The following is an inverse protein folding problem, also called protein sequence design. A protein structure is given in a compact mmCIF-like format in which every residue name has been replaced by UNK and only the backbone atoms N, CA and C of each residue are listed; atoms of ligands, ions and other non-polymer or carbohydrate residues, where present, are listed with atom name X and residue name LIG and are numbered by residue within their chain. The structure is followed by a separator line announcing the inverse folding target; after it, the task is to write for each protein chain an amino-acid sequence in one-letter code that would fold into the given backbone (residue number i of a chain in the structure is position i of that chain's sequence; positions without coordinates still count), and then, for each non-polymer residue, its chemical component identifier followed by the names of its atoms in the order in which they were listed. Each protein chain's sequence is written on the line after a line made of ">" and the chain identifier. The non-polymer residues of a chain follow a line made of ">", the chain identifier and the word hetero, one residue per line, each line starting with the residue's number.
data_IF_785022998137
#
_entry.id   IF_785022998137
#
_cell.length_a   1.000
_cell.length_b   1.000
_cell.length_c   1.000
_cell.angle_alpha   90.00
_cell.angle_beta   90.00
_cell.angle_gamma   90.00
#
_symmetry.space_group_name_H-M   'P 1'
#
loop_
_entity.id
_entity.type
_entity.pdbx_description
1 polymer ?
#
# COMPACT_ATOMS: atom_id res chain seq x y z
N UNK A 1 -11.31 36.95 -34.47
CA UNK A 1 -11.37 36.71 -32.93
C UNK A 1 -11.19 35.03 -32.63
N UNK A 2 -9.62 35.19 -32.17
CA UNK A 2 -9.41 33.13 -31.48
C UNK A 2 -9.79 33.22 -30.30
N UNK A 3 -10.67 32.07 -30.72
CA UNK A 3 -11.77 30.79 -29.88
C UNK A 3 -10.83 30.87 -28.61
N UNK A 4 -11.11 31.36 -27.31
CA UNK A 4 -10.18 30.64 -26.14
C UNK A 4 -10.51 29.27 -26.28
N UNK A 5 -9.47 28.53 -25.54
CA UNK A 5 -9.86 26.99 -26.13
C UNK A 5 -10.44 26.59 -24.39
N UNK A 6 -11.71 26.05 -24.80
CA UNK A 6 -12.58 25.48 -23.16
C UNK A 6 -11.90 24.40 -22.64
N UNK A 7 -11.42 25.22 -20.69
CA UNK A 7 -10.75 23.97 -20.45
C UNK A 7 -10.88 23.05 -20.30
N UNK A 8 -10.33 21.43 -20.60
CA UNK A 8 -10.19 20.38 -20.39
C UNK A 8 -11.42 19.81 -19.27
N UNK A 9 -12.30 19.54 -19.27
CA UNK A 9 -13.07 19.14 -18.17
C UNK A 9 -12.27 18.16 -17.06
N UNK A 10 -11.50 17.31 -17.92
CA UNK A 10 -10.72 16.13 -17.80
C UNK A 10 -9.87 16.55 -16.97
N UNK A 11 -9.20 17.22 -17.26
CA UNK A 11 -7.64 17.79 -16.77
C UNK A 11 -8.08 18.60 -15.78
N UNK A 12 -9.14 19.02 -15.36
CA UNK A 12 -9.52 20.20 -14.17
C UNK A 12 -10.05 18.94 -12.88
N UNK A 13 -10.70 17.62 -13.22
CA UNK A 13 -10.78 16.88 -12.40
C UNK A 13 -9.59 16.01 -12.10
N UNK A 14 -8.80 15.78 -12.95
CA UNK A 14 -7.08 14.97 -12.75
C UNK A 14 -7.19 15.97 -11.66
N UNK A 15 -6.60 17.32 -11.92
CA UNK A 15 -5.49 18.08 -11.22
C UNK A 15 -6.83 18.38 -9.65
N UNK A 16 -8.16 18.67 -9.68
CA UNK A 16 -8.83 18.15 -8.45
C UNK A 16 -8.63 17.18 -7.55
N UNK A 17 -8.64 15.82 -7.98
CA UNK A 17 -8.53 14.88 -7.81
C UNK A 17 -6.99 14.74 -6.35
N UNK A 18 -5.99 14.99 -7.72
CA UNK A 18 -4.41 15.01 -6.89
C UNK A 18 -4.37 15.92 -6.17
N UNK A 19 -4.81 16.97 -5.86
CA UNK A 19 -4.49 17.89 -4.75
C UNK A 19 -5.76 17.92 -3.61
N UNK A 20 -6.48 17.01 -3.85
CA UNK A 20 -7.78 16.16 -2.45
C UNK A 20 -6.56 14.82 -2.18
N UNK A 21 -5.96 14.41 -2.32
CA UNK A 21 -5.45 13.16 -2.31
C UNK A 21 -3.98 13.82 -1.43
N UNK A 22 -3.15 14.50 -1.78
CA UNK A 22 -2.33 15.17 -1.50
C UNK A 22 -2.80 16.31 -0.01
N UNK A 23 -3.40 16.73 0.26
CA UNK A 23 -4.34 17.41 1.08
C UNK A 23 -4.88 16.21 2.10
N UNK A 24 -5.52 14.97 1.73
CA UNK A 24 -5.92 14.06 2.53
C UNK A 24 -4.97 13.41 3.73
N UNK A 25 -3.82 12.86 2.47
CA UNK A 25 -2.72 12.49 2.96
C UNK A 25 -1.60 13.19 4.14
N UNK A 26 -1.61 14.37 3.91
CA UNK A 26 -0.70 15.38 4.42
C UNK A 26 -1.72 15.66 6.12
N UNK A 27 -3.07 15.65 6.39
CA UNK A 27 -3.38 15.88 7.03
C UNK A 27 -3.66 14.93 7.75
N UNK A 28 -3.63 13.41 7.64
CA UNK A 28 -3.93 12.42 8.27
C UNK A 28 -2.16 12.42 9.29
N UNK A 29 -1.51 12.55 8.23
CA UNK A 29 0.14 12.51 8.97
C UNK A 29 0.28 13.81 10.14
N UNK A 30 -0.14 14.75 9.72
CA UNK A 30 -0.09 16.20 10.77
C UNK A 30 -1.06 15.70 12.11
N UNK A 31 -2.31 15.67 11.47
CA UNK A 31 -3.47 15.33 13.00
C UNK A 31 -3.75 14.14 13.01
N UNK A 32 -3.67 12.95 12.60
CA UNK A 32 -4.05 11.83 12.33
C UNK A 32 -5.35 11.46 12.49
N UNK A 33 -5.86 10.49 11.99
CA UNK A 33 -7.55 10.06 11.10
C UNK A 33 -8.85 10.68 11.42
N UNK A 34 -8.52 10.40 13.54
CA UNK A 34 -9.31 11.07 13.86
C UNK A 34 -9.87 12.69 13.76
N UNK A 35 -8.83 13.53 13.57
CA UNK A 35 -9.07 14.80 13.53
C UNK A 35 -9.26 15.17 12.12
N UNK A 36 -8.94 13.86 11.00
CA UNK A 36 -9.09 14.60 9.95
C UNK A 36 -10.51 14.76 9.64
N UNK A 37 -10.58 15.82 8.85
CA UNK A 37 -12.10 15.76 8.35
C UNK A 37 -12.24 16.55 6.90
N UNK A 38 -13.61 15.79 6.22
CA UNK A 38 -13.88 16.88 5.07
C UNK A 38 -13.71 18.14 4.62
N UNK A 39 -13.89 18.88 5.68
CA UNK A 39 -13.85 20.16 5.34
C UNK A 39 -12.30 20.33 5.22
N UNK A 40 -11.42 20.14 6.12
CA UNK A 40 -10.22 20.27 6.36
C UNK A 40 -9.45 19.78 5.49
N UNK A 41 -9.37 18.90 4.64
CA UNK A 41 -9.17 18.40 3.13
C UNK A 41 -9.70 19.06 1.81
N UNK A 42 -10.92 19.56 2.42
CA UNK A 42 -11.55 20.64 0.93
C UNK A 42 -10.70 21.92 1.33
N UNK A 43 -10.25 22.80 2.54
CA UNK A 43 -10.07 23.97 2.68
C UNK A 43 -8.26 23.91 2.11
N UNK A 44 -7.69 22.63 2.57
CA UNK A 44 -6.22 22.57 2.24
C UNK A 44 -6.31 22.38 0.66
N UNK A 45 -7.09 21.61 -0.17
CA UNK A 45 -7.30 21.10 -1.72
C UNK A 45 -7.72 22.35 -2.34
N UNK A 46 -8.17 23.13 -1.70
CA UNK A 46 -8.56 24.53 -2.65
C UNK A 46 -9.83 24.11 -3.46
N UNK A 47 -10.73 23.39 -2.82
CA UNK A 47 -12.47 22.97 -3.10
C UNK A 47 -13.33 22.50 -2.33
N UNK A 48 -14.29 22.86 -3.05
CA UNK A 48 -15.51 23.07 -2.12
C UNK A 48 -16.15 21.54 -1.71
N UNK A 49 -16.46 21.15 -0.52
CA UNK A 49 -16.60 19.85 0.21
C UNK A 49 -17.60 19.14 -1.12
N UNK A 50 -18.35 19.88 -1.80
CA UNK A 50 -19.35 19.07 -2.52
C UNK A 50 -18.51 18.52 -3.11
N UNK A 51 -17.36 18.70 -3.59
CA UNK A 51 -16.45 18.19 -5.13
C UNK A 51 -15.80 16.75 -4.48
N UNK A 52 -16.11 16.70 -2.96
CA UNK A 52 -14.85 15.47 -2.16
C UNK A 52 -16.25 14.47 -2.43
N UNK A 53 -17.32 15.46 -1.61
CA UNK A 53 -18.34 14.04 -1.78
C UNK A 53 -19.37 13.71 -3.05
N UNK A 54 -18.75 13.94 -4.32
CA UNK A 54 -19.36 14.06 -5.44
C UNK A 54 -18.72 12.08 -5.90
N UNK A 55 -17.62 12.23 -5.34
CA UNK A 55 -16.51 10.57 -5.58
C UNK A 55 -16.17 9.82 -4.47
N UNK A 56 -16.31 10.69 -3.47
CA UNK A 56 -16.32 9.87 -2.15
C UNK A 56 -16.92 10.07 -1.04
N UNK A 57 -17.50 9.01 -0.73
CA UNK A 57 -18.79 9.15 0.62
C UNK A 57 -18.39 9.44 2.03
N UNK A 58 -16.98 9.53 2.01
CA UNK A 58 -16.21 9.33 3.74
C UNK A 58 -14.92 9.85 3.52
N UNK A 59 -14.36 10.17 4.42
CA UNK A 59 -12.82 10.35 4.25
C UNK A 59 -12.23 9.12 4.30
N UNK A 60 -12.38 8.40 4.87
CA UNK A 60 -11.91 7.05 4.68
C UNK A 60 -11.79 6.32 3.04
N UNK A 61 -12.79 6.62 2.55
CA UNK A 61 -12.89 6.15 0.19
C UNK A 61 -11.67 7.13 0.07
N UNK A 62 -11.21 8.28 0.51
CA UNK A 62 -10.98 9.38 -0.25
C UNK A 62 -9.12 8.55 0.39
N UNK A 63 -9.05 8.46 1.73
CA UNK A 63 -7.75 7.90 2.24
C UNK A 63 -7.03 6.96 1.14
N UNK A 64 -7.88 6.03 1.75
CA UNK A 64 -7.74 4.60 0.79
C UNK A 64 -7.24 4.89 -0.27
N UNK A 65 -8.18 5.46 -1.41
CA UNK A 65 -7.76 5.86 -2.62
C UNK A 65 -6.41 6.66 -3.01
N UNK A 66 -6.45 7.28 -1.86
CA UNK A 66 -5.09 8.16 -1.90
C UNK A 66 -4.19 7.49 -1.71
N UNK A 67 -3.73 6.52 -1.23
CA UNK A 67 -3.10 5.91 -1.05
C UNK A 67 -2.83 4.66 -2.22
N UNK A 68 -3.65 4.11 -2.89
CA UNK A 68 -3.97 3.27 -4.06
C UNK A 68 -2.83 3.69 -5.24
N UNK A 69 -2.97 5.23 -5.24
CA UNK A 69 -3.20 6.62 -6.22
C UNK A 69 -1.21 6.70 -5.79
N UNK A 70 -1.10 6.48 -4.60
CA UNK A 70 0.71 7.19 -3.94
C UNK A 70 1.42 5.35 -4.58
N UNK A 71 0.64 4.27 -4.41
CA UNK A 71 1.49 3.01 -4.52
C UNK A 71 2.04 2.59 -6.19
N UNK A 72 0.74 2.74 -7.24
CA UNK A 72 0.56 3.24 -8.09
C UNK A 72 1.83 4.42 -8.73
N UNK A 73 2.11 5.19 -8.12
CA UNK A 73 3.06 6.20 -8.99
C UNK A 73 4.16 5.98 -8.28
N UNK A 74 4.50 4.96 -7.18
CA UNK A 74 5.93 4.84 -6.92
C UNK A 74 6.29 3.82 -8.06
N UNK A 75 5.66 2.31 -8.22
CA UNK A 75 5.64 1.80 -9.13
C UNK A 75 6.07 2.24 -10.51
N UNK A 76 5.15 3.26 -10.79
CA UNK A 76 5.44 3.75 -12.36
C UNK A 76 6.65 4.71 -12.27
N UNK A 77 6.82 5.05 -11.22
CA UNK A 77 8.29 5.84 -11.34
C UNK A 77 9.95 4.45 -11.00
N UNK A 78 9.40 3.74 -10.33
CA UNK A 78 10.24 2.75 -10.67
C UNK A 78 10.17 1.76 -11.30
N UNK A 79 9.84 2.06 -12.99
CA UNK A 79 9.35 1.28 -13.81
C UNK A 79 9.12 -0.14 -14.12
N UNK A 80 8.01 -0.55 -12.44
CA UNK A 80 7.15 -2.07 -12.60
C UNK A 80 6.23 -1.69 -12.70
N UNK A 81 5.41 -2.71 -13.21
CA UNK A 81 3.79 -2.68 -13.36
C UNK A 81 3.29 -2.93 -11.99
N UNK A 82 2.50 -1.84 -11.63
CA UNK A 82 1.82 -1.84 -10.41
C UNK A 82 0.45 -3.17 -10.05
N UNK A 83 1.42 -3.36 -9.20
CA UNK A 83 0.22 -5.21 -8.78
C UNK A 83 0.90 -5.88 -9.02
N UNK A 84 1.91 -6.35 -9.52
CA UNK A 84 2.45 -7.55 -10.28
C UNK A 84 4.16 -7.99 -9.30
N UNK A 85 4.05 -9.27 -8.82
CA UNK A 85 5.41 -10.14 -8.57
C UNK A 85 5.82 -10.83 -9.36
N UNK A 86 7.39 -10.44 -9.93
CA UNK A 86 8.15 -11.09 -11.10
C UNK A 86 7.54 -12.66 -10.62
N UNK A 87 7.85 -13.35 -11.91
CA UNK A 87 7.72 -15.08 -11.84
C UNK A 87 8.94 -15.21 -12.77
N UNK A 88 10.57 -14.79 -12.36
CA UNK A 88 11.31 -15.07 -12.42
C UNK A 88 11.99 -16.50 -13.13
N UNK A 89 11.27 -17.75 -12.31
CA UNK A 89 11.96 -18.95 -11.84
C UNK A 89 12.57 -18.81 -10.74
N UNK A 90 13.24 -17.64 -10.29
CA UNK A 90 13.55 -17.70 -8.85
C UNK A 90 12.77 -17.12 -7.70
N UNK A 91 11.80 -17.88 -7.13
CA UNK A 91 11.20 -17.40 -6.19
C UNK A 91 11.30 -16.83 -4.87
N UNK A 92 12.92 -16.70 -4.25
CA UNK A 92 13.84 -16.22 -3.49
C UNK A 92 14.18 -14.85 -3.94
N UNK A 93 14.46 -14.71 -5.01
CA UNK A 93 15.18 -13.53 -6.03
C UNK A 93 14.04 -12.44 -5.49
N UNK A 94 12.86 -12.96 -6.25
CA UNK A 94 11.24 -12.34 -6.51
C UNK A 94 10.59 -11.54 -5.20
N UNK A 95 10.94 -12.83 -4.20
CA UNK A 95 10.49 -12.41 -3.16
C UNK A 95 11.06 -11.32 -2.66
N UNK A 96 12.54 -11.73 -2.49
CA UNK A 96 13.29 -10.48 -1.92
C UNK A 96 13.22 -8.99 -2.47
N UNK A 97 12.99 -9.32 -4.21
CA UNK A 97 13.02 -8.09 -5.05
C UNK A 97 11.72 -7.26 -4.30
N UNK A 98 10.19 -7.86 -4.23
CA UNK A 98 8.90 -7.34 -3.86
C UNK A 98 9.15 -6.67 -2.20
N UNK A 99 10.02 -7.48 -1.39
CA UNK A 99 9.81 -7.01 -0.01
C UNK A 99 11.17 -6.02 0.04
N UNK A 100 12.26 -5.44 -0.94
CA UNK A 100 12.57 -4.78 -0.51
C UNK A 100 12.39 -3.49 -1.12
N UNK A 101 11.37 -3.41 -2.28
CA UNK A 101 10.40 -2.30 -2.70
C UNK A 101 9.65 -1.59 -1.71
N UNK A 102 9.31 -2.80 -0.94
CA UNK A 102 8.36 -2.49 0.06
C UNK A 102 8.60 -1.71 1.60
N UNK A 103 10.11 -2.09 2.13
CA UNK A 103 10.67 -1.35 2.82
C UNK A 103 11.17 0.22 2.19
N UNK A 104 11.53 0.03 1.17
CA UNK A 104 11.81 1.35 0.38
C UNK A 104 10.06 2.20 0.28
N UNK A 105 9.44 1.74 0.32
CA UNK A 105 7.90 2.41 0.30
C UNK A 105 7.90 2.70 2.25
N UNK A 106 7.67 1.41 2.85
CA UNK A 106 7.54 1.76 4.25
C UNK A 106 8.35 2.69 5.53
N UNK A 107 9.62 3.11 4.74
CA UNK A 107 10.71 4.20 5.44
C UNK A 107 10.15 5.60 4.48
N UNK A 108 9.55 5.72 3.46
CA UNK A 108 9.39 6.74 2.77
C UNK A 108 8.77 7.78 3.96
N UNK A 109 9.41 9.06 4.06
CA UNK A 109 8.24 10.12 4.93
C UNK A 109 6.49 10.09 4.63
N UNK A 110 6.25 10.56 3.06
CA UNK A 110 5.37 10.86 3.02
C UNK A 110 4.27 9.59 2.32
N UNK A 111 5.18 8.50 2.55
CA UNK A 111 4.22 7.42 2.62
C UNK A 111 3.61 6.63 4.35
N UNK A 112 4.63 6.82 5.09
CA UNK A 112 5.23 5.95 6.28
C UNK A 112 4.39 6.55 7.31
N UNK A 113 4.03 8.08 7.58
CA UNK A 113 3.18 8.51 8.29
C UNK A 113 1.90 8.83 8.20
N UNK A 114 0.93 9.05 6.92
CA UNK A 114 -0.31 8.66 7.26
C UNK A 114 -0.38 6.98 7.07
N UNK A 115 0.47 6.37 6.76
CA UNK A 115 0.36 4.72 6.59
C UNK A 115 0.25 4.35 7.49
N UNK A 116 0.99 4.70 8.44
CA UNK A 116 1.21 3.94 10.08
C UNK A 116 -0.17 5.10 11.06
N UNK A 117 -1.17 5.90 10.70
CA UNK A 117 -1.95 6.93 10.95
C UNK A 117 -3.11 5.81 10.58
N UNK A 118 -3.38 5.69 9.57
CA UNK A 118 -4.76 4.51 8.76
C UNK A 118 -4.82 3.30 9.85
N UNK A 119 -3.22 2.84 9.79
CA UNK A 119 -3.25 1.36 10.14
C UNK A 119 -3.58 1.22 11.79
N UNK A 120 -3.40 2.16 12.41
CA UNK A 120 -3.48 2.10 13.37
C UNK A 120 -4.68 2.70 14.59
N UNK A 121 -5.19 3.50 13.23
CA UNK A 121 -7.00 3.24 13.34
C UNK A 121 -7.29 2.30 12.57
N UNK A 122 -6.77 1.49 12.27
CA UNK A 122 -7.54 -0.19 11.21
C UNK A 122 -7.68 -0.34 12.14
N UNK A 123 -6.82 -0.71 13.71
CA UNK A 123 -6.87 -1.58 14.74
C UNK A 123 -7.54 -1.59 16.13
N UNK A 124 -8.48 -0.27 16.09
CA UNK A 124 -9.52 0.40 16.67
C UNK A 124 -10.55 0.72 16.24
N UNK A 125 -11.08 0.62 14.98
CA UNK A 125 -11.87 0.87 14.49
C UNK A 125 -12.60 -0.14 13.30
N UNK A 126 -13.09 -0.68 13.48
CA UNK A 126 -13.74 -2.52 12.83
C UNK A 126 -14.14 -1.77 11.54
N UNK A 127 -14.87 -0.54 11.09
CA UNK A 127 -15.43 -0.40 9.78
C UNK A 127 -14.16 -0.19 9.33
N UNK A 128 -12.99 0.68 9.34
CA UNK A 128 -11.91 1.29 8.53
C UNK A 128 -10.90 -0.05 8.68
N UNK A 129 -10.97 -0.71 9.31
CA UNK A 129 -9.93 -1.75 9.73
C UNK A 129 -10.24 -3.44 8.14
N UNK A 130 -11.53 -3.38 8.44
CA UNK A 130 -12.04 -3.83 7.37
C UNK A 130 -12.28 -3.15 5.71
N UNK A 131 -12.60 -2.26 5.77
CA UNK A 131 -12.18 -1.29 4.68
C UNK A 131 -10.52 -1.27 4.11
N UNK A 132 -9.58 -1.20 4.87
CA UNK A 132 -8.11 -1.11 5.00
C UNK A 132 -7.92 -2.57 4.05
N UNK A 133 -8.56 -3.45 5.10
CA UNK A 133 -7.64 -4.95 4.49
C UNK A 133 -8.54 -5.20 3.19
N UNK A 134 -9.61 -5.07 2.71
CA UNK A 134 -10.62 -5.34 1.96
C UNK A 134 -9.68 -4.93 0.39
N UNK A 135 -9.82 -3.67 0.71
CA UNK A 135 -9.38 -2.66 -0.41
C UNK A 135 -7.47 -2.26 -0.91
N UNK A 136 -7.06 -2.05 0.31
CA UNK A 136 -5.33 -2.42 0.09
C UNK A 136 -4.50 -3.34 0.73
N UNK A 137 -5.05 -4.09 1.82
CA UNK A 137 -3.98 -5.52 2.05
C UNK A 137 -4.34 -6.45 1.41
N UNK A 138 -5.47 -6.87 1.12
CA UNK A 138 -5.78 -8.27 0.42
C UNK A 138 -5.69 -8.59 -0.70
N UNK A 139 -5.87 -7.11 -1.88
CA UNK A 139 -4.74 -7.31 -3.36
C UNK A 139 -3.78 -7.35 -3.09
N UNK A 140 -2.94 -7.23 -2.21
CA UNK A 140 -1.59 -6.69 -2.25
C UNK A 140 -0.88 -8.62 -2.01
N UNK A 141 -1.92 -9.22 -0.85
CA UNK A 141 -1.13 -10.59 -0.06
C UNK A 141 -1.69 -11.48 -1.45
N UNK A 142 -2.74 -11.15 -2.30
CA UNK A 142 -3.12 -12.26 -3.55
C UNK A 142 -1.75 -12.42 -4.11
N UNK A 143 -1.52 -11.29 -4.62
CA UNK A 143 -0.22 -11.12 -5.39
C UNK A 143 1.06 -12.24 -5.34
N UNK A 144 1.58 -12.16 -3.53
CA UNK A 144 1.98 -13.63 -3.25
C UNK A 144 1.56 -14.70 -3.42
N UNK A 145 0.47 -14.82 -3.12
CA UNK A 145 -0.54 -15.67 -2.48
C UNK A 145 -0.56 -16.78 -4.27
N UNK A 146 -0.62 -15.57 -5.29
CA UNK A 146 -0.63 -16.58 -7.03
C UNK A 146 1.18 -16.58 -7.06
N UNK A 147 2.13 -16.00 -6.72
CA UNK A 147 3.32 -16.07 -7.01
C UNK A 147 3.90 -17.77 -6.39
N UNK A 148 3.22 -17.91 -5.07
CA UNK A 148 3.77 -19.22 -4.53
C UNK A 148 3.30 -20.39 -5.43
N UNK A 149 2.12 -20.18 -5.77
CA UNK A 149 1.55 -20.85 -6.40
C UNK A 149 2.10 -21.34 -7.83
N UNK A 150 2.02 -20.49 -8.58
CA UNK A 150 3.14 -21.08 -9.79
C UNK A 150 4.50 -21.70 -9.34
N UNK A 151 5.28 -20.93 -8.06
CA UNK A 151 6.35 -21.88 -7.75
C UNK A 151 5.87 -23.42 -7.03
N UNK A 152 4.42 -23.57 -6.37
CA UNK A 152 4.42 -24.66 -6.13
C UNK A 152 4.06 -25.66 -7.39
N UNK A 153 3.48 -25.21 -8.82
CA UNK A 153 3.16 -25.91 -9.83
C UNK A 153 4.67 -26.26 -10.48
N UNK A 154 5.50 -25.48 -10.34
CA UNK A 154 7.05 -25.83 -10.81
C UNK A 154 7.58 -26.84 -9.85
N UNK A 155 6.99 -27.20 -8.56
CA UNK A 155 7.63 -27.73 -7.84
C UNK A 155 9.00 -27.25 -6.57
N UNK A 156 9.09 -26.01 -6.61
CA UNK A 156 10.17 -25.32 -6.01
C UNK A 156 9.56 -25.27 -4.52
N UNK A 157 7.96 -25.14 -4.25
CA UNK A 157 7.15 -25.01 -3.04
C UNK A 157 6.10 -26.20 -2.89
N UNK A 158 6.59 -27.20 -1.95
CA UNK A 158 6.06 -28.31 -1.51
C UNK A 158 4.00 -28.31 -1.63
N UNK A 159 3.42 -29.05 -2.74
CA UNK A 159 2.09 -28.94 -2.81
C UNK A 159 1.01 -28.70 -1.46
N UNK A 160 1.59 -29.27 -0.62
CA UNK A 160 0.39 -29.34 0.88
C UNK A 160 1.13 -27.97 2.07
N UNK A 161 1.92 -27.42 1.42
CA UNK A 161 1.94 -25.67 1.94
C UNK A 161 0.66 -24.69 1.86
N UNK A 162 0.09 -24.37 2.55
CA UNK A 162 -1.00 -23.59 2.31
C UNK A 162 -0.61 -21.62 1.53
N UNK A 163 -0.44 -21.73 0.40
CA UNK A 163 0.34 -20.19 0.41
C UNK A 163 -0.16 -18.96 0.84
N UNK A 164 -1.02 -19.37 1.56
CA UNK A 164 -1.77 -17.91 2.30
C UNK A 164 -1.23 -18.06 3.85
N UNK A 165 -0.41 -19.30 4.49
CA UNK A 165 0.16 -19.27 5.50
C UNK A 165 1.29 -19.16 5.65
N UNK A 166 1.65 -19.30 4.37
CA UNK A 166 3.41 -19.58 4.35
C UNK A 166 3.43 -18.01 3.82
N UNK A 167 3.07 -16.98 2.83
CA UNK A 167 3.36 -15.24 2.98
C UNK A 167 3.44 -14.98 4.30
N UNK A 168 2.49 -15.14 5.83
CA UNK A 168 2.64 -14.89 6.55
C UNK A 168 3.82 -15.07 7.80
N UNK A 169 4.86 -16.03 6.80
CA UNK A 169 5.46 -16.06 7.72
C UNK A 169 7.23 -14.72 7.00
N UNK A 170 6.72 -14.01 6.22
CA UNK A 170 7.38 -12.74 6.26
C UNK A 170 7.18 -11.56 5.62
N UNK A 171 5.95 -11.43 5.41
CA UNK A 171 5.20 -10.37 5.28
C UNK A 171 4.69 -9.91 7.03
N UNK A 172 3.97 -10.67 7.61
CA UNK A 172 3.33 -10.68 9.21
C UNK A 172 4.50 -9.70 10.06
N UNK A 173 5.62 -10.11 10.12
CA UNK A 173 6.79 -9.82 10.63
C UNK A 173 7.05 -8.28 10.38
N UNK A 174 7.48 -8.31 8.88
CA UNK A 174 7.58 -6.88 8.23
C UNK A 174 6.98 -5.95 9.08
N UNK A 175 5.56 -6.41 8.86
CA UNK A 175 4.38 -5.04 8.88
C UNK A 175 4.15 -5.01 10.59
N UNK A 176 4.27 -5.90 11.15
CA UNK A 176 4.51 -5.70 12.77
C UNK A 176 6.02 -4.91 13.15
N UNK A 177 6.73 -5.51 13.00
CA UNK A 177 7.73 -4.70 13.23
C UNK A 177 7.96 -3.34 12.48
N UNK A 178 7.27 -2.69 11.71
CA UNK A 178 7.24 -1.20 10.99
C UNK A 178 5.89 -0.95 12.10
N UNK A 179 4.70 -1.62 12.06
CA UNK A 179 3.93 -0.99 12.87
C UNK A 179 3.78 -0.69 14.24
N UNK A 180 4.56 -1.44 14.79
CA UNK A 180 4.89 -1.04 16.57
C UNK A 180 6.13 -0.43 16.79
N UNK A 181 7.35 -0.73 15.63
CA UNK A 181 8.44 0.38 15.65
C UNK A 181 9.59 -0.67 16.86
N UNK A 182 9.29 -2.29 17.01
CA UNK A 182 10.35 -2.99 17.18
C UNK A 182 11.69 -2.83 17.02
N UNK A 183 11.99 -2.14 15.99
CA UNK A 183 13.52 -2.23 15.09
C UNK A 183 13.39 -1.55 13.91
N UNK A 184 14.63 -1.34 13.38
CA UNK A 184 14.32 -0.97 12.01
C UNK A 184 14.17 -1.79 11.25
N UNK A 185 13.19 -1.41 9.61
CA UNK A 185 13.11 -2.34 8.39
C UNK A 185 14.12 -1.99 7.69
N UNK A 186 14.84 -3.15 6.92
CA UNK A 186 15.86 -3.18 6.37
C UNK A 186 15.78 -3.94 5.18
N UNK A 187 16.64 -4.09 3.95
CA UNK A 187 16.23 -5.62 3.03
C UNK A 187 17.19 -6.75 3.96
N UNK A 188 18.12 -6.49 4.68
CA UNK A 188 19.12 -7.52 5.19
C UNK A 188 17.88 -8.32 6.38
N UNK A 189 17.01 -7.37 6.42
CA UNK A 189 16.11 -8.06 7.36
C UNK A 189 15.05 -8.86 6.65
N UNK A 190 14.41 -8.03 5.63
CA UNK A 190 13.50 -8.96 4.82
C UNK A 190 14.31 -9.98 4.01
N UNK A 191 15.34 -10.09 4.14
CA UNK A 191 15.77 -10.93 2.86
C UNK A 191 16.35 -12.33 3.99
N UNK A 192 16.38 -12.16 5.47
CA UNK A 192 16.52 -12.93 6.21
C UNK A 192 14.80 -13.99 6.80
N UNK A 193 14.23 -12.69 6.82
CA UNK A 193 12.75 -13.46 6.95
C UNK A 193 12.55 -14.66 5.28
N UNK A 194 12.92 -13.58 4.16
CA UNK A 194 12.90 -15.00 2.82
C UNK A 194 13.67 -15.95 3.28
N UNK A 195 14.81 -16.03 3.58
CA UNK A 195 15.41 -17.19 3.95
C UNK A 195 15.22 -17.90 5.02
N UNK A 196 14.91 -17.79 5.61
CA UNK A 196 13.81 -18.22 7.02
C UNK A 196 12.49 -19.12 6.52
N UNK A 197 12.28 -18.29 5.73
CA UNK A 197 10.54 -18.94 5.29
C UNK A 197 10.60 -20.12 4.02
N UNK A 198 11.57 -19.96 2.83
CA UNK A 198 11.73 -20.47 2.03
C UNK A 198 12.58 -22.00 2.94
N UNK A 199 13.52 -21.72 3.54
CA UNK A 199 14.58 -22.72 3.84
C UNK A 199 14.45 -23.41 5.79
N UNK A 200 13.59 -22.61 6.64
CA UNK A 200 13.28 -22.78 8.18
C UNK A 200 14.52 -22.41 8.84
N UNK A 201 14.71 -23.35 10.11
CA UNK A 201 15.54 -22.74 10.81
C UNK A 201 16.41 -23.92 12.20
N UNK A 202 15.84 -24.73 11.52
CA UNK A 202 16.09 -26.41 11.83
C UNK A 202 17.59 -26.60 11.03
N UNK A 203 18.82 -27.22 11.90
CA UNK A 203 20.08 -27.48 11.46
C UNK A 203 19.75 -28.35 10.06
N UNK A 204 20.05 -28.09 9.03
CA UNK A 204 20.33 -29.18 7.55
C UNK A 204 21.18 -30.58 7.80
#
# INVERSE_FOLDING_TARGET
>A
MAEKPTPDATRRSARSRRAIFDAALALVGEVGYPRTTIEGIAARAGVGKQTIYRWWPSKADVLLEAFMDLGEQAARAAGQEPYEIPDTGDLAADLRLVLRATVDELINPAFEVPARALAAEGVVNDQIGAEFVAKLLEPQLQLYVKRLRSAQDRGDVRADVDPRIALELFVSPLAQRWLQRTGPISYDYTDTLVDYALHGIAPR
#
